data_IF_876627438353
#
_entry.id   IF_876627438353
#
_cell.length_a   1.000
_cell.length_b   1.000
_cell.length_c   1.000
_cell.angle_alpha   90.00
_cell.angle_beta   90.00
_cell.angle_gamma   90.00
#
_symmetry.space_group_name_H-M   'P 1'
#
loop_
_entity.id
_entity.type
_entity.pdbx_description
1 polymer ?
#
# COMPACT_ATOMS: atom_id res chain seq x y z
N UNK A 1 18.81 -0.14 -15.00
CA UNK A 1 18.11 -0.81 -14.48
C UNK A 1 17.27 -2.08 -15.08
N UNK A 2 16.84 -3.25 -14.74
CA UNK A 2 16.78 -4.21 -15.74
C UNK A 2 14.93 -3.89 -14.89
N UNK A 3 13.94 -4.16 -15.88
CA UNK A 3 12.40 -4.11 -15.71
C UNK A 3 11.86 -5.79 -16.71
N UNK A 4 11.18 -6.36 -16.03
CA UNK A 4 9.92 -7.45 -16.87
C UNK A 4 9.22 -6.69 -17.60
N UNK A 5 9.01 -6.72 -18.61
CA UNK A 5 8.07 -6.28 -19.43
C UNK A 5 7.41 -7.51 -20.09
N UNK A 6 6.26 -8.15 -19.83
CA UNK A 6 5.36 -9.53 -20.77
C UNK A 6 6.03 -10.56 -20.15
N UNK A 7 7.44 -11.28 -20.80
CA UNK A 7 7.79 -12.12 -21.00
C UNK A 7 9.26 -12.06 -21.05
N UNK A 8 9.90 -10.80 -21.05
CA UNK A 8 11.05 -10.90 -20.97
C UNK A 8 11.52 -9.60 -20.44
N UNK A 9 12.95 -9.93 -19.41
CA UNK A 9 13.45 -8.54 -19.43
C UNK A 9 14.21 -7.56 -20.22
N UNK A 10 13.88 -6.05 -20.74
CA UNK A 10 14.49 -5.32 -20.71
C UNK A 10 15.08 -4.37 -20.17
N UNK A 11 16.20 -3.48 -20.07
CA UNK A 11 16.48 -2.23 -19.53
C UNK A 11 15.51 -1.16 -19.62
N UNK A 12 15.75 -0.31 -18.54
CA UNK A 12 14.62 1.03 -18.70
C UNK A 12 14.58 2.08 -19.34
N UNK A 13 15.09 2.15 -19.80
CA UNK A 13 14.97 2.91 -21.56
C UNK A 13 14.86 2.15 -22.72
N UNK A 14 14.30 0.60 -22.56
CA UNK A 14 13.79 0.03 -23.64
C UNK A 14 12.62 -0.09 -23.12
N UNK A 15 12.04 -0.25 -21.73
CA UNK A 15 10.86 -0.62 -21.24
C UNK A 15 9.86 0.40 -21.61
N UNK A 16 9.07 -0.29 -22.47
CA UNK A 16 7.57 0.56 -23.38
C UNK A 16 6.64 -0.09 -23.28
N UNK A 17 5.53 0.57 -22.96
CA UNK A 17 4.17 -0.01 -23.37
C UNK A 17 3.53 1.02 -24.13
N UNK A 18 2.46 0.26 -24.93
CA UNK A 18 1.75 0.96 -26.65
C UNK A 18 0.77 2.27 -25.50
N UNK A 19 0.43 3.22 -26.15
CA UNK A 19 -0.17 4.27 -26.24
C UNK A 19 -1.63 3.56 -26.21
N UNK A 20 -2.03 2.34 -26.81
CA UNK A 20 -3.48 2.20 -26.43
C UNK A 20 -3.40 1.19 -25.83
N UNK A 21 -2.87 0.96 -24.46
CA UNK A 21 -2.94 -0.29 -23.46
C UNK A 21 -3.48 0.87 -22.23
N UNK A 22 -5.12 -0.09 -22.02
CA UNK A 22 -5.86 0.59 -21.50
C UNK A 22 -5.55 0.84 -19.91
N UNK A 23 -4.54 0.08 -19.64
CA UNK A 23 -3.93 0.76 -18.30
C UNK A 23 -3.11 2.33 -18.57
N UNK A 24 -2.53 2.51 -19.41
CA UNK A 24 -2.42 4.42 -19.48
C UNK A 24 -4.15 4.69 -20.30
N UNK A 25 -4.32 4.69 -20.98
CA UNK A 25 -5.70 5.05 -21.16
C UNK A 25 -6.73 5.69 -20.13
N UNK A 26 -6.98 4.24 -19.29
CA UNK A 26 -8.33 4.29 -18.72
C UNK A 26 -8.09 4.13 -17.03
N UNK A 27 -7.19 4.05 -16.42
CA UNK A 27 -6.39 2.85 -15.64
C UNK A 27 -7.35 2.10 -15.32
N UNK A 28 -7.35 0.95 -15.98
CA UNK A 28 -7.78 -0.36 -16.23
C UNK A 28 -6.87 -1.47 -16.19
N UNK A 29 -6.48 -2.03 -14.52
CA UNK A 29 -5.48 -2.89 -13.91
C UNK A 29 -5.21 -2.52 -12.64
N UNK A 30 -4.16 -3.36 -12.22
CA UNK A 30 -3.84 -3.89 -10.67
C UNK A 30 -2.94 -3.40 -10.68
N UNK A 31 -2.32 -3.37 -9.47
CA UNK A 31 -0.72 -3.55 -9.02
C UNK A 31 -0.84 -4.12 -7.73
N UNK A 32 0.76 -4.31 -7.26
CA UNK A 32 0.85 -5.00 -5.93
C UNK A 32 2.33 -3.87 -5.83
N UNK A 33 2.86 -3.73 -4.23
CA UNK A 33 3.58 -3.39 -3.90
C UNK A 33 4.49 -3.95 -2.71
N UNK A 34 5.62 -4.69 -3.44
CA UNK A 34 6.32 -5.86 -2.55
C UNK A 34 7.73 -4.95 -1.60
N UNK A 35 8.05 -5.50 -0.58
CA UNK A 35 9.00 -5.06 0.04
C UNK A 35 10.25 -6.50 0.05
N UNK A 36 11.60 -6.22 -0.56
CA UNK A 36 12.05 -7.27 -0.31
C UNK A 36 13.58 -7.10 0.91
N UNK A 37 13.91 -7.52 2.11
CA UNK A 37 14.26 -7.61 3.12
C UNK A 37 15.24 -8.49 3.12
N UNK A 38 16.58 -8.28 2.73
CA UNK A 38 17.96 -9.30 2.32
C UNK A 38 17.81 -10.21 1.56
N UNK A 39 17.34 -9.95 0.63
CA UNK A 39 16.68 -10.87 -0.72
C UNK A 39 15.04 -12.11 -0.14
N UNK A 40 14.56 -11.11 0.41
CA UNK A 40 13.60 -12.37 1.15
C UNK A 40 12.11 -11.05 0.76
N UNK A 41 11.18 -11.93 0.27
CA UNK A 41 9.77 -11.14 0.08
C UNK A 41 9.21 -11.07 1.86
N UNK A 42 8.46 -9.85 1.98
CA UNK A 42 7.33 -9.91 2.97
C UNK A 42 6.31 -9.95 2.65
N UNK A 43 5.92 -11.54 3.09
CA UNK A 43 4.49 -11.98 2.76
C UNK A 43 4.04 -12.06 0.64
N UNK A 44 4.75 -12.85 0.43
CA UNK A 44 4.61 -12.55 -0.89
C UNK A 44 3.67 -13.47 -1.21
N UNK A 45 2.95 -14.52 -0.72
CA UNK A 45 1.52 -15.04 -0.81
C UNK A 45 0.45 -14.32 -0.63
N UNK A 46 0.79 -13.57 0.65
CA UNK A 46 -0.68 -12.62 0.57
C UNK A 46 -0.84 -11.76 -0.19
N UNK A 47 0.31 -10.98 -0.65
CA UNK A 47 0.52 -9.75 -1.69
C UNK A 47 0.43 -10.68 -3.40
N UNK A 48 0.45 -11.79 -3.51
CA UNK A 48 0.00 -12.47 -4.71
C UNK A 48 -1.76 -12.65 -4.35
N UNK A 49 -2.20 -13.20 -3.37
CA UNK A 49 -3.42 -13.57 -3.18
C UNK A 49 -4.15 -12.38 -2.93
N UNK A 50 -3.75 -10.94 -2.96
CA UNK A 50 -4.51 -9.66 -2.98
C UNK A 50 -4.53 -9.18 -4.68
N UNK A 51 -3.37 -9.57 -5.09
CA UNK A 51 -3.04 -9.38 -6.56
C UNK A 51 -4.60 -10.30 -7.42
N UNK A 52 -4.24 -11.25 -6.97
CA UNK A 52 -5.60 -12.51 -7.78
C UNK A 52 -6.73 -11.40 -7.27
N UNK A 53 -7.24 -11.51 -6.21
CA UNK A 53 -8.29 -10.74 -5.91
C UNK A 53 -8.90 -9.67 -6.47
N UNK A 54 -7.74 -8.79 -6.55
CA UNK A 54 -7.95 -7.70 -7.56
C UNK A 54 -8.13 -7.35 -9.20
N UNK A 55 -7.58 -8.56 -9.46
CA UNK A 55 -8.06 -9.20 -11.03
C UNK A 55 -9.10 -9.69 -11.06
N UNK A 56 -9.80 -10.77 -10.19
CA UNK A 56 -11.67 -11.35 -10.28
C UNK A 56 -12.07 -10.03 -10.00
N UNK A 57 -11.68 -9.16 -9.23
CA UNK A 57 -12.95 -8.44 -9.00
C UNK A 57 -12.90 -7.51 -10.45
N UNK A 58 -12.30 -7.04 -11.32
CA UNK A 58 -11.91 -6.44 -12.41
C UNK A 58 -12.29 -7.45 -13.79
N UNK A 59 -12.80 -8.48 -13.56
CA UNK A 59 -12.46 -9.73 -14.41
C UNK A 59 -11.58 -9.78 -15.52
N UNK A 60 -10.15 -9.50 -14.99
CA UNK A 60 -8.61 -9.34 -15.68
C UNK A 60 -8.34 -11.20 -15.39
N UNK A 61 -7.81 -11.73 -16.32
CA UNK A 61 -7.51 -12.59 -16.39
C UNK A 61 -5.53 -12.56 -16.01
N UNK A 62 -5.19 -13.02 -14.67
CA UNK A 62 -3.94 -12.97 -14.37
C UNK A 62 -2.70 -13.73 -15.69
N UNK A 63 -2.30 -13.26 -15.99
CA UNK A 63 -1.52 -14.26 -17.08
C UNK A 63 -0.21 -15.09 -16.57
N UNK A 64 0.03 -14.92 -15.29
CA UNK A 64 1.33 -15.77 -14.22
C UNK A 64 0.61 -15.76 -13.38
N UNK A 65 1.64 -17.19 -13.22
CA UNK A 65 1.45 -18.46 -12.09
C UNK A 65 1.74 -18.27 -10.47
N UNK A 66 1.83 -19.09 -9.65
CA UNK A 66 2.32 -18.29 -8.40
C UNK A 66 4.10 -18.92 -8.38
N UNK A 67 4.33 -19.96 -9.20
CA UNK A 67 6.11 -20.46 -9.42
C UNK A 67 6.71 -19.27 -10.10
N UNK A 68 5.65 -18.81 -11.58
CA UNK A 68 6.56 -17.78 -12.26
C UNK A 68 6.66 -16.43 -11.60
N UNK A 69 5.80 -16.34 -10.67
CA UNK A 69 6.03 -14.81 -9.58
C UNK A 69 7.08 -14.81 -9.25
N UNK A 70 7.33 -16.25 -8.25
CA UNK A 70 8.69 -16.49 -7.61
C UNK A 70 9.97 -15.96 -8.62
N UNK A 71 9.78 -16.78 -9.78
CA UNK A 71 10.83 -16.69 -10.60
C UNK A 71 11.33 -15.33 -11.12
N UNK A 72 10.45 -14.67 -11.62
CA UNK A 72 10.41 -13.30 -12.02
C UNK A 72 11.01 -12.30 -11.02
N UNK A 73 10.68 -12.17 -10.20
CA UNK A 73 10.87 -11.56 -8.71
C UNK A 73 12.08 -11.81 -8.38
N UNK A 74 12.91 -13.43 -8.53
CA UNK A 74 14.28 -13.73 -7.78
C UNK A 74 14.88 -13.18 -8.97
N UNK A 75 14.78 -13.47 -10.50
CA UNK A 75 15.56 -13.06 -11.45
C UNK A 75 15.34 -11.06 -11.66
N UNK A 76 14.54 -10.44 -11.09
CA UNK A 76 14.71 -9.02 -11.20
C UNK A 76 15.73 -8.25 -10.04
N UNK A 77 15.32 -9.40 -8.79
CA UNK A 77 16.37 -8.72 -7.56
C UNK A 77 17.56 -9.22 -8.22
N UNK A 78 17.84 -9.96 -8.42
CA UNK A 78 19.32 -10.60 -9.17
C UNK A 78 19.84 -9.72 -10.15
N UNK A 79 19.12 -9.32 -11.49
CA UNK A 79 19.22 -8.80 -12.65
C UNK A 79 20.15 -7.06 -11.77
N UNK A 80 19.07 -6.49 -11.16
CA UNK A 80 19.78 -5.17 -10.54
C UNK A 80 20.37 -4.91 -9.00
N UNK A 81 21.37 -6.37 -8.53
CA UNK A 81 21.95 -6.85 -7.89
C UNK A 81 21.33 -5.99 -6.22
N UNK A 82 19.81 -6.02 -6.12
CA UNK A 82 19.06 -5.65 -5.14
C UNK A 82 18.97 -6.80 -3.77
N UNK A 83 19.48 -6.75 -2.81
CA UNK A 83 18.53 -7.49 -1.24
C UNK A 83 17.92 -6.61 -0.29
N UNK A 84 17.71 -5.27 -0.16
CA UNK A 84 16.72 -4.35 -0.21
C UNK A 84 16.05 -4.00 -1.02
N UNK A 85 14.99 -3.82 -1.45
CA UNK A 85 14.34 -3.21 -2.35
C UNK A 85 12.79 -3.17 -2.48
N UNK A 86 11.82 -2.00 -2.58
CA UNK A 86 10.93 -1.88 -3.36
C UNK A 86 11.03 -2.05 -4.66
N UNK A 87 9.51 -3.55 -4.77
CA UNK A 87 9.00 -4.00 -5.94
C UNK A 87 7.97 -4.03 -6.24
N UNK A 88 7.27 -3.44 -7.57
CA UNK A 88 5.86 -2.74 -8.12
C UNK A 88 5.87 -3.93 -8.99
N UNK A 89 4.99 -4.64 -8.84
CA UNK A 89 3.67 -5.46 -9.80
C UNK A 89 3.03 -4.66 -10.29
N UNK A 90 2.74 -4.76 -11.94
CA UNK A 90 1.79 -3.69 -12.40
C UNK A 90 1.36 -4.40 -13.61
N UNK A 91 -0.58 -4.87 -13.66
CA UNK A 91 -0.86 -5.62 -14.55
C UNK A 91 -2.10 -4.97 -15.26
N UNK A 92 -2.24 -4.81 -16.30
CA UNK A 92 -3.16 -3.42 -16.99
C UNK A 92 -4.12 -4.31 -17.82
N UNK A 93 -4.86 -4.23 -18.18
CA UNK A 93 -6.01 -4.91 -19.26
C UNK A 93 -5.04 -4.80 -20.56
N UNK A 94 -4.18 -4.10 -20.69
CA UNK A 94 -3.06 -4.68 -21.97
C UNK A 94 -3.71 -3.36 -23.05
N UNK A 95 -3.22 -4.01 -24.55
CA UNK A 95 -3.08 -3.22 -25.75
C UNK A 95 -4.70 -3.47 -26.58
N UNK A 96 -5.72 -2.62 -26.77
CA UNK A 96 -6.49 -2.63 -27.47
C UNK A 96 -7.30 -2.19 -28.35
N UNK A 97 -8.20 -2.14 -28.72
CA UNK A 97 -9.03 -0.96 -29.55
C UNK A 97 -9.47 0.19 -28.57
N UNK A 98 -9.50 1.62 -29.18
CA UNK A 98 -10.43 2.61 -28.70
C UNK A 98 -11.77 2.31 -27.96
N UNK A 99 -12.14 1.97 -26.84
CA UNK A 99 -13.39 2.17 -26.17
C UNK A 99 -13.41 1.22 -24.84
N UNK A 100 -14.43 1.15 -23.89
CA UNK A 100 -14.38 0.90 -22.55
C UNK A 100 -14.69 -0.24 -22.18
N UNK A 101 -14.53 -0.82 -23.67
CA UNK A 101 -15.12 -3.02 -23.49
C UNK A 101 -14.15 -3.32 -23.43
N UNK A 102 -13.98 -4.43 -21.92
CA UNK A 102 -12.98 -5.05 -21.36
C UNK A 102 -12.19 -6.45 -22.91
N UNK A 103 -13.10 -6.76 -23.56
CA UNK A 103 -13.22 -7.73 -24.40
C UNK A 103 -12.30 -6.97 -25.57
N UNK A 104 -12.08 -5.70 -25.75
CA UNK A 104 -11.10 -4.94 -27.05
C UNK A 104 -10.11 -5.47 -26.95
N UNK A 105 -9.15 -5.98 -25.33
CA UNK A 105 -7.93 -6.16 -25.10
C UNK A 105 -7.63 -7.66 -25.15
N UNK A 106 -6.57 -7.80 -26.32
CA UNK A 106 -6.35 -9.73 -26.07
C UNK A 106 -5.90 -10.38 -25.18
N UNK A 107 -5.13 -9.06 -24.57
CA UNK A 107 -4.08 -9.79 -23.74
C UNK A 107 -3.45 -8.54 -22.54
N UNK A 108 -3.08 -9.46 -20.95
CA UNK A 108 -2.76 -8.42 -20.53
C UNK A 108 -1.36 -8.12 -20.27
N UNK A 109 -1.41 -6.17 -20.06
CA UNK A 109 0.89 -6.15 -20.11
C UNK A 109 0.91 -6.25 -18.61
N UNK A 110 2.08 -7.22 -18.26
CA UNK A 110 2.42 -7.18 -16.97
C UNK A 110 3.91 -6.76 -16.78
N UNK A 111 4.09 -6.09 -15.60
CA UNK A 111 5.42 -5.17 -15.65
C UNK A 111 5.90 -5.24 -14.45
N UNK A 112 7.13 -5.75 -14.20
CA UNK A 112 7.74 -5.82 -12.28
C UNK A 112 8.89 -4.54 -12.54
N UNK A 113 9.09 -3.86 -11.75
CA UNK A 113 9.82 -3.18 -11.28
C UNK A 113 10.59 -3.35 -9.97
N UNK A 114 11.64 -3.55 -10.11
CA UNK A 114 12.48 -2.91 -8.66
C UNK A 114 13.63 -1.80 -8.20
N UNK A 115 13.59 -1.01 -7.02
CA UNK A 115 14.41 0.19 -6.77
C UNK A 115 14.60 -0.51 -5.57
N UNK A 116 16.59 -0.42 -5.21
CA UNK A 116 16.67 -0.15 -3.85
C UNK A 116 15.93 0.48 -3.13
N UNK A 117 15.94 0.08 -1.44
CA UNK A 117 14.79 0.95 -0.82
C UNK A 117 15.76 1.45 -0.01
N UNK A 118 15.11 2.81 0.45
CA UNK A 118 16.00 4.11 0.94
C UNK A 118 14.89 3.90 2.53
N UNK A 119 15.67 3.84 3.77
CA UNK A 119 15.19 3.62 5.03
C UNK A 119 14.43 5.48 5.29
N UNK A 120 13.40 4.79 5.50
CA UNK A 120 13.04 6.21 6.28
C UNK A 120 13.78 6.68 7.66
N UNK A 121 14.63 7.94 7.71
CA UNK A 121 15.25 8.71 8.88
C UNK A 121 14.40 8.19 10.17
N UNK A 122 15.53 7.55 10.98
CA UNK A 122 15.07 7.47 12.39
C UNK A 122 14.40 8.81 12.93
N UNK A 123 14.92 9.97 12.53
CA UNK A 123 14.13 11.65 13.10
C UNK A 123 12.82 11.21 12.61
N UNK A 124 12.32 10.93 11.37
CA UNK A 124 10.93 11.34 11.42
C UNK A 124 9.73 9.82 11.94
N UNK A 125 10.66 8.95 12.46
CA UNK A 125 9.90 7.44 13.03
C UNK A 125 9.62 8.21 14.66
N UNK A 126 10.63 8.84 15.08
CA UNK A 126 10.73 9.15 16.26
C UNK A 126 9.84 10.10 16.62
N UNK A 127 9.92 11.57 15.32
CA UNK A 127 8.98 12.85 15.62
C UNK A 127 7.38 12.50 14.92
N UNK A 128 7.47 11.71 14.36
CA UNK A 128 5.97 11.31 13.42
C UNK A 128 5.55 12.06 12.38
N UNK A 129 5.10 11.92 11.36
CA UNK A 129 4.66 13.02 10.37
C UNK A 129 3.58 13.50 10.78
N UNK A 130 3.24 14.84 9.83
CA UNK A 130 1.65 15.95 9.82
C UNK A 130 0.93 15.06 9.00
N UNK A 131 -0.38 14.90 8.80
CA UNK A 131 -1.31 14.10 7.84
C UNK A 131 -2.01 15.74 7.94
N UNK A 132 -2.77 16.32 6.52
CA UNK A 132 -3.92 17.10 6.79
C UNK A 132 -5.59 16.06 6.49
N UNK A 133 -6.61 16.65 7.23
CA UNK A 133 -7.75 15.78 6.90
C UNK A 133 -7.94 16.89 5.71
N UNK A 134 -8.81 16.09 4.74
CA UNK A 134 -8.65 16.45 3.27
C UNK A 134 -10.55 16.84 2.68
N UNK A 135 -10.68 17.67 1.72
CA UNK A 135 -12.38 17.66 1.51
C UNK A 135 -12.48 16.81 0.15
N UNK A 136 -11.55 15.91 -0.02
CA UNK A 136 -11.78 14.97 -0.96
C UNK A 136 -12.22 13.38 -0.50
N UNK A 137 -13.68 13.40 -0.80
CA UNK A 137 -13.89 12.02 -0.70
C UNK A 137 -13.25 10.62 -1.18
N UNK A 138 -13.36 9.53 -0.20
CA UNK A 138 -12.99 8.26 -0.48
C UNK A 138 -14.30 7.82 -1.80
N UNK A 139 -13.63 7.34 -2.58
CA UNK A 139 -14.63 6.47 -3.77
C UNK A 139 -15.45 5.45 -2.90
N UNK A 140 -16.66 5.58 -2.63
CA UNK A 140 -17.97 4.79 -2.00
C UNK A 140 -17.69 3.42 -3.06
N UNK A 141 -17.91 2.44 -2.18
CA UNK A 141 -17.64 1.16 -2.27
C UNK A 141 -18.35 0.55 -3.31
N UNK A 142 -19.41 0.98 -3.77
CA UNK A 142 -20.66 0.80 -4.66
C UNK A 142 -20.48 2.04 -5.96
N UNK A 143 -19.26 2.88 -6.24
CA UNK A 143 -18.94 3.61 -7.21
C UNK A 143 -17.44 2.50 -7.72
N UNK A 144 -16.55 2.33 -6.54
CA UNK A 144 -15.53 1.01 -7.09
C UNK A 144 -14.72 0.86 -5.81
N UNK A 145 -14.99 -0.21 -5.51
CA UNK A 145 -14.41 -1.26 -4.52
C UNK A 145 -13.24 -1.09 -3.72
N UNK A 146 -12.97 -0.51 -2.82
CA UNK A 146 -11.37 -0.19 -2.23
C UNK A 146 -10.52 -1.83 -2.10
N UNK A 147 -11.37 -2.45 -2.55
CA UNK A 147 -10.73 -3.99 -2.48
C UNK A 147 -10.03 -4.40 -3.42
N UNK A 148 -9.41 -3.98 -4.43
CA UNK A 148 -9.47 -3.50 -5.63
C UNK A 148 -7.88 -2.46 -5.52
N UNK A 149 -6.80 -3.16 -5.62
CA UNK A 149 -5.87 -2.33 -5.47
C UNK A 149 -5.50 -1.88 -7.06
N UNK A 150 -6.68 -1.23 -7.35
CA UNK A 150 -6.32 -0.23 -8.59
C UNK A 150 -5.37 0.24 -8.80
N UNK A 151 -5.18 0.34 -10.56
CA UNK A 151 -4.68 1.31 -11.26
C UNK A 151 -5.37 2.81 -11.24
N UNK A 152 -6.92 3.47 -10.94
CA UNK A 152 -7.26 4.83 -11.27
C UNK A 152 -6.83 4.88 -9.77
N UNK A 153 -5.72 5.86 -9.67
CA UNK A 153 -5.74 6.77 -8.48
C UNK A 153 -5.61 8.19 -8.53
N UNK A 154 -6.96 8.41 -9.68
CA UNK A 154 -7.03 10.05 -9.52
C UNK A 154 -7.67 10.40 -8.30
N UNK A 155 -8.14 10.08 -7.63
CA UNK A 155 -8.94 10.30 -6.11
C UNK A 155 -8.15 9.94 -5.16
N UNK A 156 -7.03 9.22 -5.04
CA UNK A 156 -6.40 9.82 -3.99
C UNK A 156 -5.26 10.38 -4.82
N UNK A 157 -4.69 10.75 -5.66
CA UNK A 157 -3.48 11.94 -6.33
C UNK A 157 -4.42 13.00 -5.94
N UNK A 158 -5.71 13.64 -6.11
CA UNK A 158 -6.52 14.86 -5.80
C UNK A 158 -6.89 14.83 -3.71
N UNK A 159 -6.69 14.09 -3.21
CA UNK A 159 -6.07 14.10 -1.84
C UNK A 159 -4.66 14.59 -1.39
N UNK A 160 -4.12 13.89 -2.01
CA UNK A 160 -2.75 14.27 -2.21
C UNK A 160 -1.93 15.04 -2.17
N UNK A 161 -2.17 15.83 -3.21
CA UNK A 161 -2.66 17.59 -4.03
C UNK A 161 -3.02 18.14 -2.93
N UNK A 162 -4.34 18.30 -2.07
CA UNK A 162 -4.53 18.97 -1.09
C UNK A 162 -3.32 18.43 -0.01
N UNK A 163 -2.92 17.33 0.32
CA UNK A 163 -2.49 17.32 1.29
C UNK A 163 -0.73 18.10 1.48
N UNK A 164 -0.61 18.25 -0.06
CA UNK A 164 1.25 18.64 -0.19
C UNK A 164 0.73 19.94 -0.25
N UNK A 165 -0.10 21.22 -0.58
CA UNK A 165 -0.57 22.32 -0.46
C UNK A 165 -0.59 22.96 0.81
N UNK A 166 -0.80 21.72 1.96
CA UNK A 166 -1.38 22.22 3.43
C UNK A 166 0.00 21.95 4.09
N UNK A 167 1.27 21.34 3.44
CA UNK A 167 2.71 21.65 3.74
C UNK A 167 2.73 20.04 4.54
N UNK A 168 1.49 18.50 4.65
CA UNK A 168 1.35 17.76 5.26
C UNK A 168 2.18 16.74 4.32
N UNK A 169 2.59 15.29 5.11
CA UNK A 169 3.14 14.50 4.59
C UNK A 169 2.26 13.20 3.93
N UNK A 170 0.94 13.34 4.23
CA UNK A 170 -0.16 12.41 3.70
C UNK A 170 -1.41 12.94 3.94
N UNK A 171 -2.57 12.77 3.10
CA UNK A 171 -4.09 12.84 3.43
C UNK A 171 -4.64 11.52 4.52
N UNK A 172 -5.22 12.54 5.27
CA UNK A 172 -6.44 11.60 5.58
C UNK A 172 -7.98 12.01 5.22
N UNK A 173 -8.33 10.90 4.61
CA UNK A 173 -9.69 10.79 4.03
C UNK A 173 -10.43 10.03 4.96
N UNK A 174 -12.02 10.95 4.36
CA UNK A 174 -13.57 10.57 4.78
C UNK A 174 -14.30 10.06 3.87
N UNK A 175 -15.02 8.85 4.34
CA UNK A 175 -15.63 8.29 3.36
C UNK A 175 -17.04 9.52 3.45
N UNK A 176 -18.27 8.97 2.46
CA UNK A 176 -19.42 9.79 2.19
C UNK A 176 -20.56 9.92 3.16
N UNK A 177 -20.21 9.25 4.56
CA UNK A 177 -20.85 9.29 5.76
C UNK A 177 -20.13 10.15 6.63
N UNK A 178 -18.79 10.67 6.44
CA UNK A 178 -17.91 11.50 6.91
C UNK A 178 -17.02 10.38 7.82
N UNK A 179 -16.83 9.52 7.85
CA UNK A 179 -16.25 8.32 9.01
C UNK A 179 -14.81 8.46 8.01
N UNK A 180 -13.86 8.25 9.07
CA UNK A 180 -12.14 8.03 8.71
C UNK A 180 -12.11 6.94 7.74
N UNK A 181 -11.41 6.88 6.70
CA UNK A 181 -11.17 5.85 5.77
C UNK A 181 -9.46 5.52 5.92
N UNK A 182 -8.70 5.63 4.91
CA UNK A 182 -7.57 5.62 5.30
C UNK A 182 -6.81 7.18 4.47
N UNK A 183 -5.28 7.18 4.55
CA UNK A 183 -4.31 8.03 3.72
C UNK A 183 -4.33 7.70 2.31
N UNK A 184 -3.56 8.34 1.68
CA UNK A 184 -3.74 8.39 0.25
C UNK A 184 -2.73 6.99 -0.37
N UNK A 185 -2.19 6.20 0.31
CA UNK A 185 -1.53 4.67 -0.02
C UNK A 185 -1.02 4.04 1.47
N UNK A 186 -2.11 4.57 2.46
CA UNK A 186 -1.78 3.60 3.96
C UNK A 186 -3.16 3.85 4.47
N UNK A 187 -3.08 2.70 5.43
CA UNK A 187 -3.99 2.30 6.50
C UNK A 187 -3.91 3.46 7.74
N UNK A 188 -4.89 3.52 8.35
CA UNK A 188 -4.27 4.51 9.36
C UNK A 188 -5.00 3.71 10.72
N UNK A 189 -4.13 3.79 11.94
CA UNK A 189 -4.25 3.87 13.35
C UNK A 189 -4.18 4.40 14.44
N UNK A 190 -5.15 4.41 15.58
CA UNK A 190 -5.17 5.39 16.76
C UNK A 190 -5.23 5.12 17.60
N UNK A 191 -4.41 5.32 18.97
CA UNK A 191 -4.73 5.02 20.28
C UNK A 191 -5.65 5.74 21.06
N UNK A 192 -6.93 5.07 21.73
CA UNK A 192 -7.22 5.73 22.47
C UNK A 192 -8.48 4.88 23.78
N UNK A 193 -7.59 5.50 25.12
CA UNK A 193 -8.33 4.48 26.41
C UNK A 193 -7.19 3.32 25.67
N UNK A 194 -6.23 3.19 26.21
CA UNK A 194 -4.94 2.31 25.86
C UNK A 194 -5.52 1.34 24.83
N UNK A 195 -6.72 1.19 23.93
CA UNK A 195 -6.83 0.28 22.72
C UNK A 195 -6.32 0.85 21.65
N UNK A 196 -6.36 0.20 20.92
CA UNK A 196 -6.26 0.40 18.98
C UNK A 196 -7.18 0.20 18.18
N UNK A 197 -7.57 1.07 17.29
CA UNK A 197 -7.99 1.47 16.59
C UNK A 197 -8.05 1.82 15.38
N UNK A 198 -9.02 1.08 14.73
CA UNK A 198 -8.72 1.38 12.76
C UNK A 198 -10.04 1.20 12.26
N UNK A 199 -9.89 1.82 11.38
CA UNK A 199 -11.28 1.92 10.16
C UNK A 199 -11.91 0.63 9.78
N UNK A 200 -12.44 -0.04 9.40
CA UNK A 200 -12.91 -1.35 9.40
C UNK A 200 -13.38 -1.50 7.85
N UNK A 201 -13.19 -2.50 7.10
CA UNK A 201 -12.97 -2.51 5.49
C UNK A 201 -14.23 -2.16 5.14
N UNK A 202 -15.30 -2.17 5.86
CA UNK A 202 -16.97 -1.12 5.62
C UNK A 202 -17.15 0.19 5.19
N UNK A 203 -16.03 0.80 5.94
CA UNK A 203 -15.53 1.89 5.73
C UNK A 203 -15.19 2.51 4.47
N UNK A 204 -14.61 1.75 3.54
CA UNK A 204 -14.08 1.71 1.99
C UNK A 204 -12.91 1.98 2.23
N UNK A 205 -11.87 1.07 3.18
CA UNK A 205 -10.76 1.08 2.87
C UNK A 205 -10.10 -0.41 2.20
N UNK A 206 -8.85 -0.21 1.81
CA UNK A 206 -8.01 -1.12 1.36
C UNK A 206 -7.86 -2.33 2.48
N UNK A 207 -8.21 -3.65 2.06
CA UNK A 207 -7.44 -4.40 3.40
C UNK A 207 -5.77 -4.69 3.39
N UNK A 208 -5.46 -3.97 4.06
CA UNK A 208 -3.68 -3.53 3.96
C UNK A 208 -3.04 -4.98 4.19
N UNK A 209 -2.01 -5.41 4.01
CA UNK A 209 -1.18 -6.43 4.60
C UNK A 209 -0.32 -5.91 5.80
N UNK A 210 0.46 -4.70 5.93
CA UNK A 210 0.98 -4.62 6.78
C UNK A 210 0.21 -4.04 7.88
N UNK A 211 -1.35 -3.09 7.53
CA UNK A 211 -2.59 -3.55 8.32
C UNK A 211 -3.00 -4.57 9.18
N UNK A 212 -2.69 -5.64 8.40
CA UNK A 212 -3.27 -7.53 8.92
C UNK A 212 -2.24 -7.91 10.12
N UNK A 213 -0.94 -7.13 9.65
CA UNK A 213 0.32 -8.01 10.45
C UNK A 213 0.20 -7.24 11.77
N UNK A 214 0.12 -5.69 11.78
CA UNK A 214 0.05 -4.77 12.95
C UNK A 214 -0.90 -5.67 14.00
N UNK A 215 -2.23 -5.70 13.38
CA UNK A 215 -3.18 -6.58 14.10
C UNK A 215 -2.66 -7.65 14.68
N UNK A 216 -2.24 -8.74 13.87
CA UNK A 216 -1.95 -9.83 14.56
C UNK A 216 -0.86 -9.29 16.08
N UNK A 217 0.39 -8.53 15.62
CA UNK A 217 1.00 -8.17 16.69
C UNK A 217 0.90 -7.46 17.65
N UNK A 218 -0.16 -6.69 17.85
CA UNK A 218 -0.93 -5.97 18.55
C UNK A 218 -1.50 -7.28 19.70
N UNK A 219 -2.46 -8.30 19.17
CA UNK A 219 -2.87 -9.07 19.78
C UNK A 219 -1.60 -10.48 20.58
N UNK A 220 -0.52 -10.47 20.08
CA UNK A 220 0.70 -10.94 20.57
C UNK A 220 1.24 -10.42 21.77
N UNK A 221 0.77 -9.14 21.49
CA UNK A 221 1.12 -7.71 22.90
C UNK A 221 0.31 -7.75 23.67
N UNK A 222 -0.78 -8.20 23.85
CA UNK A 222 -2.00 -8.14 24.66
C UNK A 222 -3.07 -6.70 24.39
N UNK A 223 -2.48 -6.12 23.22
CA UNK A 223 -3.16 -4.93 22.86
C UNK A 223 -4.63 -5.36 22.32
N UNK A 224 -5.60 -4.63 22.91
CA UNK A 224 -6.69 -4.69 22.39
C UNK A 224 -7.46 -4.08 20.91
N UNK A 225 -7.61 -4.68 19.94
CA UNK A 225 -7.59 -4.20 18.45
C UNK A 225 -9.34 -3.69 18.34
N UNK A 226 -9.85 -2.64 17.82
CA UNK A 226 -10.62 -2.88 17.73
C UNK A 226 -11.60 -2.22 16.04
N UNK A 227 -11.63 -2.70 15.10
CA UNK A 227 -12.44 -2.42 13.79
C UNK A 227 -13.39 -1.71 13.71
N UNK A 228 -13.60 -0.43 13.74
CA UNK A 228 -15.05 0.18 13.51
C UNK A 228 -14.94 1.37 12.68
N UNK A 229 -16.37 2.05 12.69
CA UNK A 229 -16.60 3.47 12.19
C UNK A 229 -16.49 4.48 12.72
N UNK A 230 -15.38 5.44 12.61
CA UNK A 230 -14.66 6.48 13.29
C UNK A 230 -14.83 7.99 12.67
N UNK A 231 -15.41 8.86 13.89
CA UNK A 231 -15.40 10.41 13.27
C UNK A 231 -14.38 10.97 12.96
N UNK A 232 -14.01 11.85 12.38
CA UNK A 232 -12.94 12.88 12.53
C UNK A 232 -12.13 12.57 13.68
N UNK A 233 -13.47 13.11 14.93
CA UNK A 233 -12.80 13.63 15.72
C UNK A 233 -12.71 13.03 16.92
N UNK A 234 -12.67 11.80 16.22
CA UNK A 234 -12.39 10.39 17.45
C UNK A 234 -10.76 10.09 17.44
N UNK A 235 -10.52 10.72 15.65
CA UNK A 235 -9.19 10.34 15.88
C UNK A 235 -8.01 11.64 16.02
N UNK A 236 -8.76 12.93 16.23
CA UNK A 236 -8.62 14.10 16.55
C UNK A 236 -8.39 14.36 17.69
N UNK A 237 -8.98 13.54 18.78
CA UNK A 237 -8.72 13.30 20.17
C UNK A 237 -7.69 11.98 20.72
N UNK A 238 -7.33 11.64 19.66
CA UNK A 238 -6.68 10.58 19.81
C UNK A 238 -4.92 10.51 20.77
N UNK A 239 -4.64 9.18 21.75
CA UNK A 239 -3.95 9.69 22.14
C UNK A 239 -2.57 9.47 21.29
N UNK A 240 -2.42 8.86 20.39
CA UNK A 240 -1.50 8.61 19.55
C UNK A 240 -2.53 7.98 18.28
N UNK A 241 -1.70 8.69 17.21
CA UNK A 241 -2.39 7.88 16.35
C UNK A 241 -0.77 7.85 14.86
N UNK A 242 -0.95 6.75 14.43
CA UNK A 242 0.06 6.44 13.20
C UNK A 242 -0.48 5.36 12.08
N UNK A 243 0.31 5.41 10.98
CA UNK A 243 -0.26 4.92 9.41
C UNK A 243 0.58 3.57 8.91
N UNK A 244 0.14 2.85 8.31
CA UNK A 244 0.81 1.96 8.04
C UNK A 244 0.83 1.50 6.59
N UNK A 245 2.01 0.98 5.88
CA UNK A 245 2.23 0.08 4.46
C UNK A 245 3.32 -0.53 3.96
N UNK A 246 3.44 -1.12 3.26
CA UNK A 246 4.32 -2.24 2.74
C UNK A 246 6.02 -0.98 2.91
N UNK A 247 5.81 -0.08 2.85
CA UNK A 247 7.24 0.82 2.89
C UNK A 247 7.42 1.47 4.07
N UNK A 248 6.53 1.93 4.19
CA UNK A 248 6.42 2.53 5.67
C UNK A 248 6.46 1.79 6.64
N UNK A 249 6.25 0.48 6.66
CA UNK A 249 5.73 -0.25 8.00
C UNK A 249 4.96 0.41 9.15
N UNK A 250 4.94 0.74 10.33
CA UNK A 250 4.69 1.74 11.16
C UNK A 250 5.03 3.04 11.06
N UNK A 251 4.48 3.96 10.75
CA UNK A 251 4.63 5.50 10.76
C UNK A 251 4.33 6.20 11.67
N UNK A 252 4.54 6.85 12.77
CA UNK A 252 3.97 7.64 13.57
C UNK A 252 2.91 9.07 13.10
N UNK A 253 2.14 9.56 13.39
CA UNK A 253 0.98 10.56 12.97
C UNK A 253 1.46 11.91 14.00
N UNK A 254 2.02 12.57 14.16
CA UNK A 254 2.63 13.76 15.25
C UNK A 254 1.66 14.57 15.07
N UNK A 255 0.27 14.93 13.66
CA UNK A 255 -0.36 16.26 14.00
C UNK A 255 -1.19 15.79 12.36
N UNK A 256 -2.72 16.23 12.68
CA UNK A 256 -3.59 16.52 11.55
C UNK A 256 -4.18 17.87 11.86
N UNK A 257 -3.53 18.30 10.43
CA UNK A 257 -4.15 19.66 10.48
C UNK A 257 -2.99 20.76 10.88
N UNK A 258 -4.12 21.38 12.07
CA UNK A 258 -3.31 22.59 12.94
C UNK A 258 -3.34 21.25 14.33
N UNK A 259 -4.16 20.20 14.61
CA UNK A 259 -4.61 19.72 15.76
C UNK A 259 -3.39 18.51 16.20
N UNK A 260 -2.32 18.83 17.22
CA UNK A 260 -1.70 17.82 17.62
C UNK A 260 -2.34 16.72 17.75
N UNK A 261 -1.52 15.32 17.61
CA UNK A 261 -1.78 14.05 17.98
C UNK A 261 -1.07 13.60 19.39
N UNK A 262 -1.81 13.14 20.82
CA UNK A 262 -1.22 13.60 21.75
C UNK A 262 -0.76 14.80 22.47
N UNK A 263 1.25 13.96 22.00
CA UNK A 263 1.99 15.07 22.60
C UNK A 263 3.02 15.77 21.67
N UNK A 264 2.01 15.41 20.36
CA UNK A 264 2.48 16.16 18.92
C UNK A 264 3.85 15.32 18.16
N UNK A 265 4.68 14.00 18.83
CA UNK A 265 5.06 13.17 18.21
C UNK A 265 4.45 11.55 18.05
N UNK A 266 5.85 10.68 17.86
CA UNK A 266 5.28 9.37 17.81
C UNK A 266 5.12 8.70 18.88
N UNK A 267 3.86 8.25 19.86
CA UNK A 267 3.77 8.07 21.02
C UNK A 267 4.21 6.48 21.19
N UNK A 268 4.39 6.11 22.71
CA UNK A 268 5.03 5.04 22.89
C UNK A 268 4.25 3.43 22.54
N UNK A 269 3.14 3.18 22.64
CA UNK A 269 2.49 2.19 21.71
C UNK A 269 2.83 1.85 20.68
N UNK A 270 2.76 3.06 19.80
CA UNK A 270 3.13 3.49 17.93
C UNK A 270 4.43 2.64 18.03
N UNK A 271 5.12 3.29 18.60
CA UNK A 271 6.91 2.73 19.03
C UNK A 271 7.31 1.49 19.32
N UNK A 272 6.27 0.74 20.07
CA UNK A 272 5.86 -0.77 20.60
C UNK A 272 6.04 -1.56 19.17
N UNK A 273 4.76 -1.27 18.57
CA UNK A 273 4.33 -2.06 17.48
C UNK A 273 5.25 -2.02 16.31
N UNK A 274 6.01 -0.94 15.86
CA UNK A 274 6.96 -1.22 15.20
C UNK A 274 8.23 -1.69 15.68
N UNK A 275 8.83 -1.87 16.72
CA UNK A 275 9.86 -2.61 17.42
C UNK A 275 9.46 -4.51 17.01
N UNK A 276 7.73 -4.24 17.76
CA UNK A 276 7.78 -5.49 17.36
C UNK A 276 7.72 -6.15 16.13
N UNK A 277 7.07 -5.52 15.25
CA UNK A 277 7.10 -5.57 13.23
C UNK A 277 8.76 -5.48 13.15
N UNK A 278 9.61 -4.89 13.57
CA UNK A 278 10.93 -5.23 12.82
C UNK A 278 11.62 -6.56 14.28
N UNK A 279 10.98 -7.05 15.16
CA UNK A 279 11.92 -7.89 15.81
C UNK A 279 10.86 -9.34 15.40
N UNK A 280 10.26 -9.44 14.42
CA UNK A 280 9.00 -10.30 14.22
C UNK A 280 9.35 -10.43 12.75
N UNK A 281 10.09 -9.99 11.98
CA UNK A 281 10.30 -9.82 10.29
C UNK A 281 10.59 -11.20 10.08
N UNK A 282 11.47 -11.95 10.70
CA UNK A 282 12.27 -13.19 10.28
C UNK A 282 10.33 -14.72 10.07
N UNK A 283 9.61 -14.16 10.87
CA UNK A 283 8.29 -14.86 10.80
C UNK A 283 7.06 -14.45 9.89
N UNK A 284 7.38 -13.28 8.96
CA UNK A 284 7.24 -12.90 7.91
C UNK A 284 7.71 -12.88 6.31
N UNK A 285 8.53 -13.52 6.34
CA UNK A 285 9.82 -13.49 5.79
C UNK A 285 9.83 -14.67 4.72
N UNK A 286 9.32 -14.51 3.38
CA UNK A 286 9.47 -16.47 2.55
C UNK A 286 11.25 -16.18 2.26
N UNK A 287 11.30 -17.50 1.87
CA UNK A 287 12.61 -17.85 1.21
C UNK A 287 13.30 -16.91 0.81
N UNK A 288 15.32 -16.63 1.05
CA UNK A 288 15.85 -16.29 0.24
C UNK A 288 15.92 -16.00 -1.18
N UNK A 289 15.21 -15.06 -2.13
CA UNK A 289 15.38 -15.35 -3.93
C UNK A 289 16.39 -14.96 -4.15
N UNK A 290 17.63 -14.19 -3.12
CA UNK A 290 18.80 -13.97 -3.96
C UNK A 290 19.53 -15.01 -4.27
N UNK A 291 20.30 -15.43 -5.25
CA UNK A 291 21.83 -16.42 -5.18
C UNK A 291 23.03 -15.70 -4.51
N UNK A 292 23.37 -16.06 -3.87
CA UNK A 292 24.92 -15.55 -3.10
C UNK A 292 25.86 -15.49 -4.26
#
# INVERSE_FOLDING_TARGET
MWIYLNDRFVEKEQARISVFDHGFLYGDGVYETLRAYQGRIFLLERHLARLRRSCDLIGLVLPVGDDAWVSIITDILGRNGLEDAGLRLTISRGEGELGIDPGLCASPTVVVMAKAFVPYPARMREQGVRLQLVSVRRNPPSAQSPRIKSLSFLNNILAKQEAVQAGAYDALMLNMDGHVTECTTSNVFFVANQRLHTPSVDCGILEGITREVVIELAGDLGIEVEEGAYAAEDVLQADECFMTNTGLEVMGVSQIGEHPIGQGKCGPMTMELWRAFQGNLERFLGPCLTVP
#
